data_IF_705102458001
#
_entry.id   IF_705102458001
#
_cell.length_a   1.000
_cell.length_b   1.000
_cell.length_c   1.000
_cell.angle_alpha   90.00
_cell.angle_beta   90.00
_cell.angle_gamma   90.00
#
_symmetry.space_group_name_H-M   'P 1'
#
loop_
_entity.id
_entity.type
_entity.pdbx_description
1 polymer ?
#
# COMPACT_ATOMS: atom_id res chain seq x y z
N UNK A 1 -25.02 46.10 -18.12
CA UNK A 1 -25.39 45.23 -16.92
C UNK A 1 -25.69 43.50 -17.48
N UNK A 2 -24.00 43.47 -18.37
CA UNK A 2 -24.06 41.94 -18.83
C UNK A 2 -22.57 41.85 -18.79
N UNK A 3 -21.63 42.63 -18.56
CA UNK A 3 -20.32 42.60 -18.02
C UNK A 3 -20.07 41.75 -16.52
N UNK A 4 -20.95 42.08 -15.41
CA UNK A 4 -21.09 41.85 -14.33
C UNK A 4 -21.66 40.81 -14.40
N UNK A 5 -22.02 40.20 -15.07
CA UNK A 5 -23.25 38.58 -14.91
C UNK A 5 -21.85 37.93 -15.72
N UNK A 6 -20.47 37.91 -16.27
CA UNK A 6 -19.96 37.12 -16.51
C UNK A 6 -18.98 36.94 -15.69
N UNK A 7 -18.52 37.87 -14.74
CA UNK A 7 -17.56 37.79 -14.01
C UNK A 7 -18.26 37.44 -12.85
N UNK A 8 -19.62 37.10 -12.41
CA UNK A 8 -20.00 36.44 -11.40
C UNK A 8 -20.07 35.12 -11.57
N UNK A 9 -19.83 34.44 -12.77
CA UNK A 9 -20.24 33.01 -13.32
C UNK A 9 -19.09 32.15 -13.27
N UNK A 10 -17.55 32.92 -13.33
CA UNK A 10 -16.59 32.05 -13.32
C UNK A 10 -15.97 31.87 -11.98
N UNK A 11 -16.47 32.71 -10.73
CA UNK A 11 -15.94 32.27 -9.68
C UNK A 11 -16.99 30.83 -9.05
N UNK A 12 -18.08 30.21 -9.55
CA UNK A 12 -18.70 29.13 -9.19
C UNK A 12 -18.10 27.67 -9.69
N UNK A 13 -16.86 28.16 -10.38
CA UNK A 13 -16.39 26.83 -11.17
C UNK A 13 -14.99 26.17 -10.50
N UNK A 14 -14.54 26.33 -8.72
CA UNK A 14 -13.62 26.18 -8.30
C UNK A 14 -14.13 24.80 -7.87
N UNK A 15 -14.21 23.53 -8.88
CA UNK A 15 -14.16 22.56 -8.11
C UNK A 15 -12.44 22.24 -7.74
N UNK A 16 -12.08 22.41 -6.57
CA UNK A 16 -10.70 21.62 -5.89
C UNK A 16 -11.26 20.61 -5.95
N UNK A 17 -10.46 20.02 -7.09
CA UNK A 17 -10.34 18.82 -6.99
C UNK A 17 -9.16 18.30 -6.31
N UNK A 18 -9.56 17.69 -5.08
CA UNK A 18 -9.10 16.87 -3.89
C UNK A 18 -7.42 16.76 -4.97
N UNK A 19 -6.41 17.27 -3.64
CA UNK A 19 -4.97 16.56 -4.56
C UNK A 19 -4.75 14.73 -3.92
N UNK A 20 -4.64 14.06 -4.96
CA UNK A 20 -4.40 12.65 -4.02
C UNK A 20 -3.84 12.27 -3.00
N UNK A 21 -3.99 11.42 -2.04
CA UNK A 21 -3.46 11.32 -0.78
C UNK A 21 -2.13 11.20 -0.89
N UNK A 22 -1.43 11.07 -1.92
CA UNK A 22 0.33 11.05 -2.24
C UNK A 22 0.72 12.38 -1.84
N UNK A 23 -0.40 13.28 -2.20
CA UNK A 23 0.28 14.89 -2.27
C UNK A 23 -0.80 15.92 -0.59
N UNK A 24 -1.28 15.37 -0.07
CA UNK A 24 -1.72 15.52 1.00
C UNK A 24 -0.55 15.32 2.23
N UNK A 25 0.18 15.95 2.83
CA UNK A 25 1.13 15.47 3.98
C UNK A 25 0.47 15.48 5.44
N UNK A 26 -0.71 15.40 5.76
CA UNK A 26 -1.84 14.94 6.76
C UNK A 26 -2.07 13.62 6.60
N UNK A 27 -2.09 12.81 5.64
CA UNK A 27 -2.34 11.88 5.01
C UNK A 27 -1.57 10.89 5.03
N UNK A 28 -0.70 10.31 5.99
CA UNK A 28 0.61 9.78 6.41
C UNK A 28 -0.13 7.79 6.45
N UNK A 29 -1.31 7.43 6.42
CA UNK A 29 -1.79 6.48 6.29
C UNK A 29 -3.07 5.86 6.22
N UNK A 30 -4.25 4.96 5.59
CA UNK A 30 -5.48 4.80 5.87
C UNK A 30 -5.80 3.26 5.84
N UNK A 31 -6.45 2.89 7.15
CA UNK A 31 -6.79 1.52 7.35
C UNK A 31 -5.53 1.22 7.99
N UNK A 32 -4.54 1.03 7.83
CA UNK A 32 -2.91 0.73 8.59
C UNK A 32 -3.88 0.16 9.88
N UNK A 33 -3.00 -1.36 10.37
CA UNK A 33 -3.34 -1.78 11.80
C UNK A 33 -2.39 -0.71 12.79
N UNK A 34 -2.84 -0.40 14.27
CA UNK A 34 -1.84 0.10 14.76
C UNK A 34 -0.09 -0.83 15.05
N UNK A 35 0.99 0.44 14.76
CA UNK A 35 2.16 -0.08 15.34
C UNK A 35 2.09 -1.05 16.50
N UNK A 36 3.32 -2.28 16.30
CA UNK A 36 2.74 -3.00 17.24
C UNK A 36 4.60 -3.64 17.04
N UNK A 37 5.30 -4.55 18.16
CA UNK A 37 6.61 -5.28 17.55
C UNK A 37 6.42 -6.36 16.73
N UNK A 38 7.17 -6.70 16.40
CA UNK A 38 6.73 -7.71 15.01
C UNK A 38 7.30 -8.87 15.27
N UNK A 39 6.29 -9.57 15.08
CA UNK A 39 5.85 -11.08 15.60
C UNK A 39 5.15 -11.73 14.11
N UNK A 40 5.61 -13.05 14.71
CA UNK A 40 4.86 -14.49 13.50
C UNK A 40 4.15 -15.52 14.86
N UNK A 41 3.21 -15.63 14.04
CA UNK A 41 2.06 -16.73 14.97
C UNK A 41 2.79 -18.07 14.21
N UNK A 42 2.84 -19.19 15.15
CA UNK A 42 3.19 -20.30 14.96
C UNK A 42 2.35 -21.31 15.47
N UNK A 43 1.72 -22.43 15.09
CA UNK A 43 1.22 -23.27 15.86
C UNK A 43 1.09 -24.22 16.69
N UNK A 44 2.14 -23.65 17.72
CA UNK A 44 2.67 -24.13 18.63
C UNK A 44 3.89 -23.35 19.58
N UNK A 45 3.85 -23.23 21.05
CA UNK A 45 4.94 -22.59 22.14
C UNK A 45 6.83 -23.14 21.09
N UNK A 46 6.80 -24.72 21.11
CA UNK A 46 8.28 -25.12 20.74
C UNK A 46 7.91 -24.63 19.13
N UNK A 47 7.43 -25.34 18.93
CA UNK A 47 7.92 -24.02 16.59
C UNK A 47 8.07 -22.59 17.23
N UNK A 48 7.16 -21.70 18.08
CA UNK A 48 7.55 -20.72 18.28
C UNK A 48 9.23 -20.39 18.85
N UNK A 49 9.65 -21.23 19.60
CA UNK A 49 10.76 -20.75 20.56
C UNK A 49 11.84 -21.46 19.40
N UNK A 50 11.28 -22.57 18.31
CA UNK A 50 12.83 -22.80 17.55
C UNK A 50 12.91 -21.80 16.21
N UNK A 51 11.62 -20.48 15.94
CA UNK A 51 11.76 -19.68 15.22
C UNK A 51 12.86 -18.41 15.63
N UNK A 52 12.73 -18.52 16.78
CA UNK A 52 13.65 -17.13 17.39
C UNK A 52 14.85 -17.46 17.76
N UNK A 53 15.41 -19.19 17.41
CA UNK A 53 16.99 -19.37 18.24
C UNK A 53 17.40 -19.69 16.57
N UNK A 54 18.19 -18.49 16.29
CA UNK A 54 19.27 -17.95 14.97
C UNK A 54 20.61 -17.50 15.46
N UNK A 55 21.60 -17.78 14.88
CA UNK A 55 23.26 -17.13 14.93
C UNK A 55 23.34 -15.99 14.05
N UNK A 56 22.87 -16.32 12.75
CA UNK A 56 23.25 -15.60 11.96
C UNK A 56 22.01 -15.05 11.29
N UNK A 57 21.82 -13.50 10.62
CA UNK A 57 20.97 -13.17 9.53
C UNK A 57 20.05 -14.38 8.56
N UNK A 58 21.15 -15.24 8.32
CA UNK A 58 20.50 -15.73 7.16
C UNK A 58 19.19 -16.90 7.87
N UNK A 59 19.73 -17.34 8.91
CA UNK A 59 18.92 -18.20 9.65
C UNK A 59 17.66 -17.56 10.23
N UNK A 60 17.99 -16.25 10.54
CA UNK A 60 16.67 -15.67 10.90
C UNK A 60 15.46 -15.84 10.03
N UNK A 61 15.87 -15.31 8.83
CA UNK A 61 14.71 -15.36 8.04
C UNK A 61 14.34 -16.65 7.32
N UNK A 62 15.08 -17.33 7.26
CA UNK A 62 14.72 -19.23 7.12
C UNK A 62 14.16 -19.76 8.43
N UNK A 63 14.37 -19.50 9.66
CA UNK A 63 12.86 -20.09 10.64
C UNK A 63 12.07 -19.35 10.82
N UNK A 64 12.02 -17.73 10.35
CA UNK A 64 10.87 -17.25 10.92
C UNK A 64 10.15 -17.61 9.94
N UNK A 65 10.11 -18.00 8.28
CA UNK A 65 9.23 -18.36 7.37
C UNK A 65 8.98 -19.85 7.70
N UNK A 66 9.20 -20.33 8.51
CA UNK A 66 9.07 -21.82 8.66
C UNK A 66 7.70 -22.32 9.73
N UNK A 67 7.09 -21.05 9.78
CA UNK A 67 5.82 -20.62 10.60
C UNK A 67 5.06 -21.27 9.29
N UNK A 68 4.02 -22.06 9.91
CA UNK A 68 2.69 -23.09 9.35
C UNK A 68 1.69 -21.89 9.24
N UNK A 69 1.60 -20.57 9.11
CA UNK A 69 0.83 -19.48 9.13
C UNK A 69 1.69 -18.45 8.46
N UNK A 70 2.88 -18.50 7.43
CA UNK A 70 3.67 -17.65 6.76
C UNK A 70 3.36 -18.54 5.49
N UNK A 71 2.99 -17.27 4.51
CA UNK A 71 3.51 -17.55 3.36
C UNK A 71 4.28 -16.57 2.36
N UNK A 72 4.94 -16.40 1.88
CA UNK A 72 5.90 -15.95 1.09
C UNK A 72 5.28 -15.33 -0.08
N UNK A 73 5.45 -13.73 -0.74
CA UNK A 73 4.67 -13.76 -1.81
C UNK A 73 5.61 -13.12 -2.24
N UNK A 74 7.02 -13.40 -2.34
CA UNK A 74 8.43 -13.20 -3.25
C UNK A 74 8.44 -13.97 -4.37
N UNK A 75 8.48 -13.38 -5.65
CA UNK A 75 9.05 -13.95 -6.96
C UNK A 75 8.32 -13.22 -7.75
N UNK A 76 8.00 -13.45 -9.10
CA UNK A 76 7.71 -12.93 -10.26
C UNK A 76 6.90 -12.23 -10.51
N UNK A 77 6.48 -10.77 -10.41
CA UNK A 77 4.73 -9.87 -10.14
C UNK A 77 5.33 -9.66 -11.81
N UNK A 78 3.71 -9.21 -12.11
CA UNK A 78 3.31 -8.47 -13.32
C UNK A 78 3.80 -7.27 -12.95
N UNK A 79 4.32 -6.39 -13.95
CA UNK A 79 5.33 -5.24 -13.62
C UNK A 79 4.75 -3.85 -15.13
N UNK A 80 4.21 -3.32 -14.87
CA UNK A 80 3.58 -2.18 -15.96
C UNK A 80 4.17 -0.82 -15.41
N UNK A 81 5.49 -0.44 -16.18
CA UNK A 81 6.07 1.01 -15.98
C UNK A 81 5.12 2.17 -16.96
N UNK A 82 5.33 2.98 -16.06
CA UNK A 82 4.63 4.44 -16.96
C UNK A 82 5.18 5.62 -16.22
N UNK A 83 5.33 6.79 -17.73
CA UNK A 83 6.47 7.91 -16.83
C UNK A 83 5.58 8.97 -16.23
N UNK A 84 4.09 8.90 -16.25
CA UNK A 84 3.39 9.48 -15.15
C UNK A 84 2.13 9.13 -14.61
N UNK A 85 1.62 9.13 -13.33
CA UNK A 85 0.60 8.54 -12.87
C UNK A 85 -0.68 8.14 -14.55
N UNK A 86 -1.15 9.51 -14.64
CA UNK A 86 -1.87 9.45 -15.38
C UNK A 86 -2.12 8.36 -16.64
N UNK A 87 -1.34 8.41 -17.10
CA UNK A 87 -0.86 7.11 -18.12
C UNK A 87 -1.14 5.42 -17.46
N UNK A 88 -1.53 5.38 -16.27
CA UNK A 88 -1.47 4.23 -15.94
C UNK A 88 -2.73 3.69 -16.02
N UNK A 89 -3.28 2.40 -16.46
CA UNK A 89 -4.19 1.88 -16.82
C UNK A 89 -5.30 1.53 -15.61
N UNK A 90 -6.53 2.72 -15.39
CA UNK A 90 -7.14 2.50 -14.16
C UNK A 90 -7.36 2.02 -13.84
N UNK A 91 -7.93 0.75 -14.24
CA UNK A 91 -8.35 -0.15 -14.03
C UNK A 91 -7.95 -1.74 -14.19
N UNK A 92 -6.94 -1.64 -13.53
CA UNK A 92 -5.60 -2.64 -13.76
C UNK A 92 -5.66 -3.57 -12.25
N UNK A 93 -6.07 -2.91 -11.39
CA UNK A 93 -6.30 -3.42 -10.03
C UNK A 93 -7.51 -4.64 -10.07
N UNK A 94 -8.82 -4.48 -10.98
CA UNK A 94 -9.81 -5.66 -11.46
C UNK A 94 -8.98 -7.26 -11.72
N UNK A 95 -10.20 -7.91 -11.25
CA UNK A 95 -9.61 -9.28 -11.66
C UNK A 95 -9.98 -9.52 -12.87
N UNK A 96 -10.60 -9.02 -14.03
CA UNK A 96 -11.02 -8.97 -15.30
C UNK A 96 -10.10 -8.33 -16.11
N UNK A 97 -9.20 -7.72 -15.60
CA UNK A 97 -8.08 -7.00 -16.12
C UNK A 97 -6.79 -7.91 -17.38
N UNK A 98 -6.41 -7.37 -18.54
CA UNK A 98 -5.68 -8.27 -19.32
C UNK A 98 -4.32 -7.24 -19.57
#
# INVERSE_FOLDING_TARGET
>A
MSVLLMLVGCCLMSSVWAAPDWEDETIIGINKEPARASGLSFGSVRAALAGLQWSTPQELVAKRYASDYFQSLNGDWKFHWVKHPDERPVDFYRTDYD
#
